data_IF_530646485315
#
_entry.id   IF_530646485315
#
_cell.length_a   1.000
_cell.length_b   1.000
_cell.length_c   1.000
_cell.angle_alpha   90.00
_cell.angle_beta   90.00
_cell.angle_gamma   90.00
#
_symmetry.space_group_name_H-M   'P 1'
#
loop_
_entity.id
_entity.type
_entity.pdbx_description
1 polymer ?
#
# COMPACT_ATOMS: atom_id res chain seq x y z
N UNK A 1 -2.83 -13.73 -6.65
CA UNK A 1 -1.96 -13.49 -7.77
C UNK A 1 -0.70 -12.76 -7.52
N UNK A 2 -0.28 -12.30 -6.95
CA UNK A 2 0.67 -12.16 -6.47
C UNK A 2 1.84 -13.35 -5.58
N UNK A 3 1.36 -14.36 -5.20
CA UNK A 3 1.84 -15.99 -4.84
C UNK A 3 2.67 -16.29 -5.12
N UNK A 4 3.41 -16.16 -6.73
CA UNK A 4 4.56 -16.60 -7.46
C UNK A 4 5.78 -15.51 -6.73
N UNK A 5 5.65 -14.36 -6.64
CA UNK A 5 6.21 -13.21 -6.18
C UNK A 5 7.01 -13.82 -4.94
N UNK A 6 6.57 -14.29 -3.80
CA UNK A 6 6.91 -14.62 -2.72
C UNK A 6 7.90 -15.55 -2.89
N UNK A 7 8.53 -16.02 -3.71
CA UNK A 7 9.53 -17.36 -4.14
C UNK A 7 10.37 -16.38 -4.24
N UNK A 8 10.66 -14.88 -4.77
CA UNK A 8 11.19 -14.21 -5.32
C UNK A 8 11.77 -13.56 -4.66
N UNK A 9 11.30 -13.19 -3.33
CA UNK A 9 11.61 -12.27 -2.32
C UNK A 9 13.13 -12.47 -1.94
N UNK A 10 13.57 -11.33 -1.10
CA UNK A 10 14.85 -11.65 -0.17
C UNK A 10 14.40 -10.63 0.64
N UNK A 11 15.12 -11.17 1.93
CA UNK A 11 15.19 -11.08 3.36
C UNK A 11 14.68 -9.21 3.76
N UNK A 12 15.99 -8.97 3.16
CA UNK A 12 15.72 -7.44 3.10
C UNK A 12 14.32 -6.58 2.19
N UNK A 13 14.69 -7.11 0.90
CA UNK A 13 13.39 -6.39 0.23
C UNK A 13 12.26 -6.59 1.10
N UNK A 14 11.26 -8.12 1.72
CA UNK A 14 10.51 -8.04 2.28
C UNK A 14 10.19 -7.32 3.65
N UNK A 15 11.12 -7.43 4.30
CA UNK A 15 11.36 -6.42 5.34
C UNK A 15 10.76 -4.80 4.90
N UNK A 16 11.67 -4.39 4.09
CA UNK A 16 11.33 -3.37 3.98
C UNK A 16 9.79 -2.96 3.25
N UNK A 17 9.39 -3.61 2.61
CA UNK A 17 8.08 -3.83 2.12
C UNK A 17 7.14 -3.19 3.46
N UNK A 18 7.18 -4.52 4.22
CA UNK A 18 6.19 -4.39 5.40
C UNK A 18 6.45 -3.31 6.35
N UNK A 19 7.78 -2.47 6.30
CA UNK A 19 7.78 -0.91 6.98
C UNK A 19 6.97 0.20 5.96
N UNK A 20 7.19 -0.08 4.73
CA UNK A 20 6.81 1.01 3.65
C UNK A 20 6.03 1.83 3.75
N UNK A 21 5.71 3.10 4.11
CA UNK A 21 4.56 3.68 4.32
C UNK A 21 4.75 4.62 3.67
N UNK A 22 3.28 5.29 3.18
CA UNK A 22 3.13 6.64 2.09
C UNK A 22 4.00 7.76 2.79
N UNK A 23 4.71 8.72 2.73
CA UNK A 23 5.57 9.54 2.68
C UNK A 23 4.78 10.46 3.43
N UNK A 24 4.93 11.44 4.50
CA UNK A 24 3.97 12.34 4.71
C UNK A 24 2.96 13.23 4.02
N UNK A 25 3.67 14.07 2.73
CA UNK A 25 3.01 14.38 1.97
C UNK A 25 2.10 13.67 1.47
N UNK A 26 2.20 12.53 0.73
CA UNK A 26 1.33 11.82 0.24
C UNK A 26 -0.09 11.37 1.20
N UNK A 27 0.48 11.51 2.36
CA UNK A 27 -0.30 11.01 3.21
C UNK A 27 -1.39 12.13 3.71
N UNK A 28 -1.05 12.97 3.87
CA UNK A 28 -1.52 14.63 4.16
C UNK A 28 -2.70 14.76 2.97
N UNK A 29 -2.24 14.15 1.48
CA UNK A 29 -2.81 14.83 0.92
C UNK A 29 -3.75 13.83 1.09
N UNK A 30 -3.60 12.21 1.24
CA UNK A 30 -4.87 11.45 1.22
C UNK A 30 -6.08 11.70 2.53
N UNK A 31 -5.25 12.53 3.55
CA UNK A 31 -6.47 12.80 4.65
C UNK A 31 -7.56 14.24 4.31
N UNK A 32 -6.67 14.97 3.30
CA UNK A 32 -7.65 15.82 3.05
C UNK A 32 -8.25 15.67 1.87
N UNK A 33 -8.06 14.62 0.74
CA UNK A 33 -8.94 14.32 0.12
C UNK A 33 -10.38 13.50 0.43
N UNK A 34 -9.72 12.71 1.80
CA UNK A 34 -10.67 11.56 2.24
C UNK A 34 -11.83 12.53 3.53
N UNK A 35 -11.48 14.07 3.70
CA UNK A 35 -12.20 14.84 4.35
C UNK A 35 -13.05 15.37 3.01
N UNK A 36 -12.51 15.74 2.03
CA UNK A 36 -13.45 15.92 1.42
C UNK A 36 -14.37 15.30 0.52
N UNK A 37 -13.80 13.97 0.45
CA UNK A 37 -15.29 13.21 -0.27
C UNK A 37 -16.33 12.59 1.00
N UNK A 38 -15.82 12.87 1.93
CA UNK A 38 -17.16 12.67 3.55
C UNK A 38 -17.88 13.81 3.55
N UNK A 39 -16.97 15.17 2.98
CA UNK A 39 -18.27 16.28 2.75
C UNK A 39 -18.82 16.52 1.48
N UNK A 40 -18.52 15.21 0.61
CA UNK A 40 -19.00 15.81 -0.94
C UNK A 40 -19.25 16.44 -1.56
N UNK A 41 -17.75 17.08 -1.51
CA UNK A 41 -16.82 18.58 -1.90
C UNK A 41 -15.82 18.33 -3.04
N UNK A 42 -15.15 16.62 -3.09
CA UNK A 42 -14.67 16.41 -4.26
C UNK A 42 -14.78 17.40 -5.54
N UNK A 43 -13.88 17.75 -6.54
CA UNK A 43 -13.81 17.98 -7.47
C UNK A 43 -13.55 16.47 -8.37
N UNK A 44 -14.30 16.46 -9.62
CA UNK A 44 -13.70 15.52 -10.42
C UNK A 44 -12.17 14.98 -10.71
N UNK A 45 -11.48 16.19 -10.14
CA UNK A 45 -10.02 15.92 -10.39
C UNK A 45 -9.67 15.02 -9.12
N UNK A 46 -10.25 15.65 -8.17
CA UNK A 46 -9.63 15.05 -6.56
C UNK A 46 -10.34 13.63 -6.63
N UNK A 47 -11.53 13.12 -7.14
CA UNK A 47 -11.84 12.10 -7.20
C UNK A 47 -10.90 11.33 -7.85
N UNK A 48 -10.20 11.79 -8.99
CA UNK A 48 -9.47 10.55 -9.83
C UNK A 48 -8.62 10.25 -9.13
N UNK A 49 -7.78 11.37 -8.37
CA UNK A 49 -6.29 11.55 -7.40
C UNK A 49 -6.69 10.85 -5.90
N UNK A 50 -7.70 10.40 -5.25
CA UNK A 50 -7.92 9.62 -4.41
C UNK A 50 -8.42 8.65 -4.93
N UNK A 51 -9.08 8.24 -5.61
CA UNK A 51 -9.15 6.40 -6.57
C UNK A 51 -7.76 6.02 -6.71
N UNK A 52 -6.83 7.17 -7.55
CA UNK A 52 -5.90 6.32 -7.74
C UNK A 52 -4.75 5.96 -6.36
N UNK A 53 -4.51 6.85 -5.57
CA UNK A 53 -4.23 6.90 -4.07
C UNK A 53 -4.76 5.53 -3.72
N UNK A 54 -5.74 5.44 -3.58
CA UNK A 54 -6.77 3.84 -3.35
C UNK A 54 -6.23 2.61 -3.87
N UNK A 55 -6.01 2.84 -5.09
CA UNK A 55 -5.42 1.77 -5.83
C UNK A 55 -3.94 1.49 -5.83
N UNK A 56 -2.85 2.63 -5.02
CA UNK A 56 -1.40 2.03 -4.98
C UNK A 56 -2.04 1.63 -3.48
N UNK A 57 -2.62 2.13 -2.51
CA UNK A 57 -2.23 1.28 -1.45
C UNK A 57 -2.77 -0.31 -1.47
N UNK A 58 -3.98 -0.53 -2.34
CA UNK A 58 -4.36 -1.78 -2.10
C UNK A 58 -3.68 -2.36 -2.66
N UNK A 59 -2.89 -2.15 -4.08
CA UNK A 59 -2.00 -2.86 -4.60
C UNK A 59 -0.48 -3.46 -3.63
N UNK A 60 0.03 -2.05 -2.58
CA UNK A 60 1.08 -2.06 -1.86
C UNK A 60 0.75 -3.02 -0.69
N UNK A 61 -0.57 -3.44 -0.58
CA UNK A 61 -1.28 -4.09 0.61
C UNK A 61 -0.98 -5.88 0.49
N UNK A 62 -1.32 -5.66 -1.22
CA UNK A 62 -0.94 -7.23 -1.51
C UNK A 62 0.68 -7.56 -1.46
N UNK A 63 1.42 -6.50 -2.02
CA UNK A 63 2.41 -7.11 -1.26
C UNK A 63 3.46 -6.87 -0.38
N UNK A 64 2.60 -6.14 0.30
CA UNK A 64 2.86 -6.27 2.22
C UNK A 64 2.69 -7.96 2.80
N UNK A 65 1.01 -8.65 2.50
CA UNK A 65 0.56 -9.50 2.66
C UNK A 65 1.84 -10.75 2.28
N UNK A 66 2.40 -10.64 0.90
CA UNK A 66 3.43 -11.93 0.24
C UNK A 66 4.85 -11.64 1.28
N UNK A 67 5.31 -10.48 1.64
CA UNK A 67 6.34 -10.11 2.48
C UNK A 67 6.41 -10.89 3.74
N UNK A 68 4.82 -10.46 4.58
CA UNK A 68 4.96 -11.22 5.87
C UNK A 68 4.94 -12.59 5.85
N UNK A 69 4.21 -13.37 4.65
CA UNK A 69 4.06 -14.62 4.33
C UNK A 69 5.32 -15.26 4.36
N UNK A 70 6.35 -14.72 3.21
CA UNK A 70 7.89 -14.70 3.36
C UNK A 70 8.71 -15.05 4.50
N UNK A 71 8.46 -13.86 5.05
CA UNK A 71 9.20 -13.44 6.24
C UNK A 71 8.75 -14.52 7.54
N UNK A 72 7.34 -15.18 7.56
CA UNK A 72 7.42 -16.08 8.56
C UNK A 72 7.74 -17.17 8.21
N UNK A 73 7.68 -17.83 6.86
CA UNK A 73 8.24 -19.05 6.49
C UNK A 73 9.46 -18.85 6.68
N UNK A 74 10.06 -18.00 6.59
CA UNK A 74 11.74 -17.88 6.96
C UNK A 74 12.61 -18.26 8.69
N UNK A 75 11.17 -17.71 9.19
CA UNK A 75 11.48 -18.13 10.32
C UNK A 75 11.56 -19.14 11.19
N UNK A 76 10.30 -20.40 10.50
CA UNK A 76 10.15 -21.35 10.94
C UNK A 76 10.50 -22.60 10.23
N UNK A 77 11.90 -22.43 9.50
CA UNK A 77 12.74 -22.85 8.75
C UNK A 77 14.24 -22.58 9.60
#
# INVERSE_FOLDING_TARGET
MLRPLRRQLGRKLAAALVRLEADAEVQARYDELADKNTEGTLTAAERRELESLVRANSILSLLKVQARAFLQQQKAA
#
